data_IF_193861703742
#
_entry.id   IF_193861703742
#
_cell.length_a   1.000
_cell.length_b   1.000
_cell.length_c   1.000
_cell.angle_alpha   90.00
_cell.angle_beta   90.00
_cell.angle_gamma   90.00
#
_symmetry.space_group_name_H-M   'P 1'
#
loop_
_entity.id
_entity.type
_entity.pdbx_description
1 polymer ?
#
# COMPACT_ATOMS: atom_id res chain seq x y z
N UNK A 1 31.96 -17.22 -14.03
CA UNK A 1 31.46 -15.28 -13.86
C UNK A 1 30.06 -15.39 -14.00
N UNK A 2 28.90 -16.14 -14.35
CA UNK A 2 27.55 -16.06 -15.08
C UNK A 2 26.27 -15.95 -13.83
N UNK A 3 26.68 -16.07 -12.75
CA UNK A 3 25.74 -15.59 -11.71
C UNK A 3 25.34 -14.44 -10.89
N UNK A 4 26.40 -13.66 -11.15
CA UNK A 4 26.43 -12.32 -10.67
C UNK A 4 25.51 -11.39 -12.18
N UNK A 5 25.73 -11.68 -13.32
CA UNK A 5 25.36 -10.98 -14.32
C UNK A 5 23.77 -11.27 -14.05
N UNK A 6 23.07 -12.57 -13.28
CA UNK A 6 21.33 -13.05 -13.53
C UNK A 6 20.97 -12.14 -12.24
N UNK A 7 21.80 -12.57 -11.06
CA UNK A 7 21.65 -11.43 -9.93
C UNK A 7 21.27 -10.61 -10.22
N UNK A 8 22.10 -9.66 -10.93
CA UNK A 8 22.13 -7.76 -11.17
C UNK A 8 20.96 -7.81 -12.07
N UNK A 9 21.08 -8.79 -12.91
CA UNK A 9 19.09 -9.04 -14.12
C UNK A 9 18.20 -8.65 -13.28
N UNK A 10 18.11 -9.67 -12.15
CA UNK A 10 16.82 -9.92 -11.64
C UNK A 10 16.87 -8.79 -10.72
N UNK A 11 17.51 -8.11 -9.74
CA UNK A 11 17.36 -6.82 -8.93
C UNK A 11 17.17 -5.61 -9.92
N UNK A 12 17.16 -5.54 -11.15
CA UNK A 12 17.37 -4.65 -12.45
C UNK A 12 15.27 -4.60 -12.74
N UNK A 13 15.13 -6.31 -12.76
CA UNK A 13 13.84 -6.40 -13.03
C UNK A 13 12.87 -5.84 -11.56
N UNK A 14 13.44 -6.52 -10.41
CA UNK A 14 12.69 -5.98 -9.30
C UNK A 14 12.89 -4.64 -9.19
N UNK A 15 13.49 -4.04 -9.42
CA UNK A 15 13.29 -2.00 -9.24
C UNK A 15 12.68 -1.63 -10.17
N UNK A 16 12.42 -2.54 -11.23
CA UNK A 16 11.60 -1.78 -12.34
C UNK A 16 10.24 -2.06 -11.97
N UNK A 17 10.13 -3.21 -11.39
CA UNK A 17 8.52 -3.91 -10.68
C UNK A 17 8.30 -2.75 -9.78
N UNK A 18 8.97 -2.37 -9.03
CA UNK A 18 9.07 -1.43 -7.33
C UNK A 18 8.59 -0.42 -7.98
N UNK A 19 9.22 0.33 -8.57
CA UNK A 19 8.49 1.62 -9.62
C UNK A 19 7.45 1.75 -10.20
N UNK A 20 7.22 1.09 -11.09
CA UNK A 20 5.76 0.15 -11.40
C UNK A 20 4.48 0.69 -9.98
N UNK A 21 4.87 -0.69 -9.22
CA UNK A 21 4.22 -0.40 -8.07
C UNK A 21 4.10 1.36 -7.35
N UNK A 22 4.98 2.43 -7.18
CA UNK A 22 5.38 3.37 -6.49
C UNK A 22 4.50 4.39 -7.70
N UNK A 23 4.26 4.10 -8.96
CA UNK A 23 3.21 4.58 -9.59
C UNK A 23 1.92 4.26 -9.61
N UNK A 24 1.35 3.29 -10.10
CA UNK A 24 0.12 2.85 -9.51
C UNK A 24 -0.13 3.32 -8.24
N UNK A 25 0.56 2.91 -7.33
CA UNK A 25 0.39 3.90 -5.83
C UNK A 25 -0.21 5.49 -5.95
N UNK A 26 0.81 5.99 -6.52
CA UNK A 26 0.99 7.50 -6.89
C UNK A 26 -0.59 8.03 -7.62
N UNK A 27 -1.10 6.76 -8.43
CA UNK A 27 -2.28 7.07 -9.37
C UNK A 27 -3.01 7.36 -8.68
N UNK A 28 -3.39 6.48 -7.98
CA UNK A 28 -4.43 5.86 -6.65
C UNK A 28 -4.83 7.39 -6.06
N UNK A 29 -3.70 7.33 -5.47
CA UNK A 29 -3.35 8.40 -4.66
C UNK A 29 -3.97 9.95 -5.19
N UNK A 30 -3.62 10.01 -6.25
CA UNK A 30 -3.86 11.30 -6.80
C UNK A 30 -5.17 11.19 -6.97
N UNK A 31 -6.18 10.31 -7.71
CA UNK A 31 -7.59 9.61 -8.09
C UNK A 31 -7.98 9.99 -6.44
N UNK A 32 -7.55 9.74 -5.26
CA UNK A 32 -8.63 9.92 -3.85
C UNK A 32 -8.48 10.72 -3.51
N UNK A 33 -7.11 11.92 -3.35
CA UNK A 33 -6.91 12.91 -2.80
C UNK A 33 -6.76 14.34 -4.06
N UNK A 34 -7.03 13.98 -5.19
CA UNK A 34 -6.62 14.84 -6.16
C UNK A 34 -5.16 15.37 -6.09
N UNK A 35 -5.93 17.40 -6.14
CA UNK A 35 -4.52 18.55 -6.00
C UNK A 35 -3.79 18.30 -4.64
N UNK A 36 -4.53 17.22 -3.47
CA UNK A 36 -3.95 17.09 -2.37
C UNK A 36 -3.28 16.11 -1.83
N UNK A 37 -2.96 15.05 -2.63
CA UNK A 37 -2.52 13.96 -3.08
C UNK A 37 -0.84 13.83 -2.30
N UNK A 38 -0.70 15.00 -1.54
CA UNK A 38 0.32 15.30 -0.94
C UNK A 38 0.32 14.72 0.47
N UNK A 39 -0.78 14.64 1.03
CA UNK A 39 -1.36 14.08 1.86
C UNK A 39 -0.95 12.70 1.73
N UNK A 40 -1.33 11.85 0.89
CA UNK A 40 -1.22 10.60 1.24
C UNK A 40 0.08 9.90 1.49
N UNK A 41 1.08 11.20 0.81
CA UNK A 41 2.62 10.97 1.04
C UNK A 41 2.81 11.94 2.36
N UNK A 42 2.48 12.02 3.21
CA UNK A 42 2.97 12.84 4.91
C UNK A 42 2.75 11.73 5.95
N UNK A 43 4.40 11.61 6.56
CA UNK A 43 3.93 10.63 7.91
C UNK A 43 2.78 10.90 8.44
N UNK A 44 2.18 12.29 8.69
CA UNK A 44 1.19 12.11 9.30
C UNK A 44 -0.24 11.28 9.32
N UNK A 45 -0.09 10.89 7.49
CA UNK A 45 -1.18 10.02 6.76
C UNK A 45 -2.40 9.58 7.97
N UNK A 46 -2.04 8.45 8.57
CA UNK A 46 -2.62 8.53 10.05
C UNK A 46 -3.83 9.40 10.04
N UNK A 47 -3.77 10.60 10.13
CA UNK A 47 -4.62 11.28 10.76
C UNK A 47 -5.69 12.01 9.99
N UNK A 48 -5.66 11.38 8.65
CA UNK A 48 -6.58 11.38 7.06
C UNK A 48 -7.45 10.38 7.89
N UNK A 49 -7.84 9.17 8.35
CA UNK A 49 -8.07 7.82 8.87
C UNK A 49 -8.67 8.52 10.60
N UNK A 50 -9.95 8.85 10.49
CA UNK A 50 -10.91 9.15 11.87
C UNK A 50 -11.48 7.80 12.58
N UNK A 51 -11.06 6.82 12.00
CA UNK A 51 -11.79 5.56 11.87
C UNK A 51 -10.64 3.82 11.52
N UNK A 52 -11.35 3.29 11.67
CA UNK A 52 -10.72 1.88 11.36
C UNK A 52 -10.88 1.64 9.70
N UNK A 53 -12.12 2.25 9.36
CA UNK A 53 -12.91 1.93 8.26
C UNK A 53 -13.06 3.37 7.90
N UNK A 54 -12.50 4.29 6.81
CA UNK A 54 -12.80 5.09 5.73
C UNK A 54 -13.24 5.22 4.52
N UNK A 55 -14.56 5.57 4.14
CA UNK A 55 -14.52 6.53 2.74
C UNK A 55 -13.99 7.49 2.13
N UNK A 56 -13.00 6.83 1.18
CA UNK A 56 -12.93 8.36 -0.01
C UNK A 56 -13.18 8.47 -0.82
N UNK A 57 -14.97 9.45 -1.02
CA UNK A 57 -15.63 9.42 -1.80
C UNK A 57 -16.46 8.34 -1.51
N UNK A 58 -17.17 7.61 -3.28
CA UNK A 58 -17.71 6.57 -3.57
C UNK A 58 -16.72 5.49 -3.76
N UNK A 59 -16.16 5.89 -3.99
CA UNK A 59 -15.21 4.14 -5.00
C UNK A 59 -14.38 3.71 -3.91
N UNK A 60 -13.96 4.68 -2.61
CA UNK A 60 -12.33 3.77 -2.11
C UNK A 60 -12.64 3.80 -1.10
N UNK A 61 -12.23 2.34 -0.48
CA UNK A 61 -11.93 2.05 1.34
C UNK A 61 -10.53 2.44 1.60
N UNK A 62 -10.64 3.24 2.91
CA UNK A 62 -9.34 2.95 3.48
C UNK A 62 -9.54 2.00 4.43
N UNK A 63 -8.82 1.14 5.18
CA UNK A 63 -8.58 0.70 6.30
C UNK A 63 -7.12 1.00 7.46
N UNK A 64 -7.91 1.20 8.42
CA UNK A 64 -6.24 1.12 9.57
C UNK A 64 -6.34 -0.19 10.57
N UNK A 65 -4.91 -0.76 10.42
CA UNK A 65 -5.49 -1.82 11.08
C UNK A 65 -4.20 -2.36 12.25
N UNK A 66 -4.04 -2.75 12.86
CA UNK A 66 -3.27 -2.78 14.16
C UNK A 66 -2.62 -4.63 13.74
N UNK A 67 -0.90 -4.19 13.26
CA UNK A 67 0.27 -5.42 13.19
C UNK A 67 1.24 -5.04 13.72
N UNK A 68 1.35 -6.75 13.59
CA UNK A 68 2.86 -6.40 14.66
C UNK A 68 4.18 -6.73 13.27
N UNK A 69 4.93 -5.62 12.92
CA UNK A 69 5.83 -5.81 12.30
C UNK A 69 7.44 -5.69 12.76
N UNK A 70 8.17 -6.53 13.14
CA UNK A 70 9.78 -6.85 13.20
C UNK A 70 9.35 -6.77 14.73
N UNK A 71 8.48 -7.78 15.21
CA UNK A 71 8.10 -7.75 17.36
C UNK A 71 7.68 -6.31 17.35
N UNK A 72 6.88 -5.28 16.77
CA UNK A 72 7.22 -3.77 17.14
C UNK A 72 5.69 -3.76 16.65
N UNK A 73 4.36 -3.43 17.36
CA UNK A 73 3.44 -2.98 17.47
C UNK A 73 3.48 -1.83 16.71
N UNK A 74 2.49 -1.64 15.46
CA UNK A 74 2.40 -1.16 14.15
C UNK A 74 0.98 -0.93 13.73
N UNK A 75 0.75 0.52 13.09
CA UNK A 75 -0.29 0.46 12.04
C UNK A 75 -0.05 0.22 10.68
N UNK A 76 -0.91 -0.47 10.04
CA UNK A 76 -0.93 -0.50 8.47
C UNK A 76 -2.06 -0.06 8.00
N UNK A 77 -1.76 0.89 7.25
CA UNK A 77 -2.70 1.72 6.62
C UNK A 77 -2.98 1.11 5.04
N UNK A 78 -4.17 1.10 4.17
CA UNK A 78 -4.34 0.58 3.11
C UNK A 78 -5.68 1.47 2.53
N UNK A 79 -5.47 1.69 1.38
CA UNK A 79 -6.33 2.41 0.68
C UNK A 79 -6.57 1.89 -0.70
N UNK A 80 -7.82 1.48 -1.31
CA UNK A 80 -8.44 0.84 -2.57
C UNK A 80 -9.64 0.75 -2.79
N UNK A 81 -10.15 0.42 -4.32
CA UNK A 81 -11.71 0.49 -4.67
C UNK A 81 -12.27 -0.69 -3.54
N UNK A 82 -13.49 -0.03 -3.70
CA UNK A 82 -14.95 -0.95 -3.11
C UNK A 82 -15.07 -2.08 -3.05
N UNK A 83 -14.21 -1.97 -4.46
CA UNK A 83 -14.70 -3.50 -5.28
C UNK A 83 -13.51 -4.36 -4.88
N UNK A 84 -12.45 -4.13 -4.19
CA UNK A 84 -11.60 -5.42 -4.10
C UNK A 84 -12.12 -6.23 -3.05
N UNK A 85 -11.57 -7.58 -3.07
CA UNK A 85 -11.91 -8.83 -2.41
C UNK A 85 -11.20 -8.60 -1.04
N UNK A 86 -11.65 -8.00 -0.24
CA UNK A 86 -11.26 -7.59 1.59
C UNK A 86 -11.13 -8.34 2.22
N UNK A 87 -11.92 -9.23 2.10
CA UNK A 87 -11.97 -10.90 2.70
C UNK A 87 -10.65 -11.29 2.57
N UNK A 88 -10.36 -11.75 1.06
CA UNK A 88 -9.32 -12.51 0.63
C UNK A 88 -8.30 -11.91 1.05
N UNK A 89 -8.05 -10.75 0.62
CA UNK A 89 -6.97 -9.43 1.59
C UNK A 89 -6.81 -9.80 2.57
N UNK A 90 -7.67 -9.84 3.72
CA UNK A 90 -7.27 -9.61 4.89
C UNK A 90 -6.63 -11.27 5.21
N UNK A 91 -7.28 -12.19 4.70
CA UNK A 91 -7.00 -13.71 5.21
C UNK A 91 -6.12 -14.19 4.43
N UNK A 92 -5.38 -13.49 3.56
CA UNK A 92 -3.66 -13.76 2.73
C UNK A 92 -2.81 -13.21 3.83
N UNK A 93 -3.28 -11.61 4.54
CA UNK A 93 -2.38 -10.98 5.14
C UNK A 93 -2.38 -11.74 7.12
N UNK A 94 -3.34 -12.89 7.28
CA UNK A 94 -3.20 -13.61 8.64
C UNK A 94 -1.93 -14.69 8.13
N UNK A 95 -2.48 -15.18 6.73
CA UNK A 95 -1.58 -16.48 6.44
C UNK A 95 -0.25 -16.34 6.66
N UNK A 96 0.18 -14.81 6.29
CA UNK A 96 1.71 -14.38 6.19
C UNK A 96 2.22 -13.97 7.67
N UNK A 97 1.04 -13.99 8.45
CA UNK A 97 1.70 -13.37 9.73
C UNK A 97 2.14 -14.28 10.59
#
# INVERSE_FOLDING_TARGET
MQVGLNELRNKIAELKRTKIRFLENEKIALEIFGKSFKKALNPNFEMVFDSNLVFFGENYLGMKLDVNFEGKEAKMLCVGSIYNDYERFLNNLKEAA
#
